data_IF_712753375373
#
_entry.id   IF_712753375373
#
_cell.length_a   1.000
_cell.length_b   1.000
_cell.length_c   1.000
_cell.angle_alpha   90.00
_cell.angle_beta   90.00
_cell.angle_gamma   90.00
#
_symmetry.space_group_name_H-M   'P 1'
#
loop_
_entity.id
_entity.type
_entity.pdbx_description
1 polymer ?
#
# COMPACT_ATOMS: atom_id res chain seq x y z
N UNK A 1 74.24 -33.73 -35.30
CA UNK A 1 73.14 -34.49 -35.94
C UNK A 1 71.86 -34.91 -35.31
N UNK A 2 71.28 -33.43 -35.00
CA UNK A 2 69.87 -32.83 -35.40
C UNK A 2 68.67 -33.50 -35.42
N UNK A 3 68.49 -33.34 -34.14
CA UNK A 3 67.65 -31.71 -33.55
C UNK A 3 67.82 -31.13 -34.33
N UNK A 4 66.87 -30.62 -35.43
CA UNK A 4 66.36 -29.16 -35.56
C UNK A 4 64.82 -29.52 -35.83
N UNK A 5 63.52 -30.68 -35.97
CA UNK A 5 62.46 -30.47 -35.93
C UNK A 5 61.27 -30.31 -35.14
N UNK A 6 61.77 -30.15 -34.00
CA UNK A 6 60.86 -30.04 -33.19
C UNK A 6 61.02 -28.87 -32.35
N UNK A 7 61.65 -27.72 -32.73
CA UNK A 7 61.72 -26.43 -32.65
C UNK A 7 60.77 -25.22 -33.46
N UNK A 8 60.08 -25.85 -34.39
CA UNK A 8 59.27 -25.19 -34.89
C UNK A 8 58.15 -24.67 -35.25
N UNK A 9 57.54 -25.91 -34.60
CA UNK A 9 56.40 -26.30 -33.97
C UNK A 9 55.71 -26.00 -32.74
N UNK A 10 56.69 -25.32 -31.97
CA UNK A 10 56.39 -24.60 -30.47
C UNK A 10 56.59 -23.36 -31.11
N UNK A 11 56.94 -22.45 -31.84
CA UNK A 11 57.58 -21.14 -31.93
C UNK A 11 56.17 -20.59 -32.95
N UNK A 12 55.63 -21.50 -33.58
CA UNK A 12 54.18 -20.95 -34.40
C UNK A 12 52.62 -20.81 -33.96
N UNK A 13 52.98 -21.56 -32.70
CA UNK A 13 51.63 -21.65 -31.71
C UNK A 13 51.92 -20.42 -30.63
N UNK A 14 53.13 -19.67 -30.55
CA UNK A 14 53.46 -18.50 -29.55
C UNK A 14 53.22 -17.28 -30.36
N UNK A 15 52.86 -16.78 -31.64
CA UNK A 15 52.53 -16.12 -32.39
C UNK A 15 51.26 -15.19 -32.65
N UNK A 16 50.28 -16.28 -32.32
CA UNK A 16 49.03 -16.14 -32.58
C UNK A 16 48.42 -16.14 -31.52
N UNK A 17 48.87 -16.03 -29.90
CA UNK A 17 48.42 -15.29 -28.80
C UNK A 17 48.50 -13.47 -28.39
N UNK A 18 49.71 -13.22 -29.58
CA UNK A 18 49.74 -11.31 -28.96
C UNK A 18 49.41 -10.45 -29.90
N UNK A 19 48.37 -11.09 -31.40
CA UNK A 19 48.12 -10.20 -31.76
C UNK A 19 46.45 -9.98 -31.73
N UNK A 20 45.82 -10.34 -30.77
CA UNK A 20 44.36 -10.17 -30.24
C UNK A 20 44.86 -9.67 -28.77
N UNK A 21 45.61 -9.27 -28.53
CA UNK A 21 45.94 -8.53 -26.83
C UNK A 21 46.19 -6.82 -27.06
N UNK A 22 45.61 -6.31 -28.32
CA UNK A 22 45.93 -4.80 -28.72
C UNK A 22 44.88 -4.45 -29.54
N UNK A 23 43.76 -4.92 -29.75
CA UNK A 23 42.19 -3.94 -30.31
C UNK A 23 41.17 -3.88 -29.43
N UNK A 24 41.40 -4.70 -28.28
CA UNK A 24 40.15 -4.67 -27.36
C UNK A 24 40.19 -3.69 -26.52
N UNK A 25 40.91 -2.54 -26.13
CA UNK A 25 40.74 -1.17 -25.73
C UNK A 25 39.79 -0.11 -26.68
N UNK A 26 38.56 0.63 -25.50
CA UNK A 26 38.05 1.73 -26.27
C UNK A 26 37.05 1.20 -26.59
N UNK A 27 35.93 -0.02 -26.45
CA UNK A 27 34.69 0.15 -25.92
C UNK A 27 34.77 -0.44 -24.40
N UNK A 28 34.87 1.09 -23.40
CA UNK A 28 34.21 1.09 -22.74
C UNK A 28 32.42 1.54 -22.89
N UNK A 29 31.65 0.62 -22.92
CA UNK A 29 30.85 0.53 -22.43
C UNK A 29 30.63 1.69 -21.13
N UNK A 30 29.77 2.56 -20.81
CA UNK A 30 29.69 2.75 -19.66
C UNK A 30 28.77 1.89 -18.87
N UNK A 31 29.53 0.91 -17.87
CA UNK A 31 28.37 0.23 -17.26
C UNK A 31 27.61 1.10 -16.69
N UNK A 32 26.25 1.37 -16.65
CA UNK A 32 25.43 2.22 -15.95
C UNK A 32 25.43 1.85 -14.52
N UNK A 33 25.85 2.42 -13.85
CA UNK A 33 26.37 2.55 -12.07
C UNK A 33 24.66 1.54 -11.72
N UNK A 34 25.00 0.18 -11.56
CA UNK A 34 23.81 -0.53 -10.98
C UNK A 34 23.28 0.23 -9.34
N UNK A 35 21.88 -0.06 -9.59
CA UNK A 35 21.27 0.83 -8.46
C UNK A 35 21.46 -0.09 -7.52
N UNK A 36 22.33 0.55 -5.93
CA UNK A 36 21.92 -0.34 -5.14
C UNK A 36 20.88 -0.83 -4.13
N UNK A 37 20.61 -1.56 -4.54
CA UNK A 37 18.89 -2.02 -3.42
C UNK A 37 19.23 -1.03 -2.34
N UNK A 38 17.65 -0.48 -1.74
CA UNK A 38 17.65 -0.01 -0.71
C UNK A 38 18.10 -0.77 0.62
N UNK A 39 17.62 -2.25 0.73
CA UNK A 39 18.43 -3.39 1.48
C UNK A 39 20.10 -3.60 1.34
N UNK A 40 20.69 -3.25 0.35
CA UNK A 40 22.14 -3.49 0.33
C UNK A 40 23.09 -1.91 0.27
N UNK A 41 21.73 -1.30 0.73
CA UNK A 41 22.54 0.13 0.90
C UNK A 41 22.31 -0.09 2.84
N UNK A 42 21.63 -0.36 3.56
CA UNK A 42 21.24 -0.38 4.99
C UNK A 42 21.63 -1.69 5.23
N UNK A 43 22.82 -2.52 4.64
CA UNK A 43 23.06 -3.79 4.91
C UNK A 43 24.79 -3.02 5.18
N UNK A 44 25.00 -2.37 4.40
CA UNK A 44 26.62 -1.84 4.03
C UNK A 44 26.56 -0.65 4.73
N UNK A 45 25.78 0.14 5.32
CA UNK A 45 25.82 1.24 6.24
C UNK A 45 25.75 0.72 7.76
N UNK A 46 24.82 -0.45 7.78
CA UNK A 46 24.50 -1.14 9.18
C UNK A 46 25.71 -2.16 9.87
N UNK A 47 26.80 -2.47 8.44
CA UNK A 47 28.42 -3.23 8.60
C UNK A 47 27.61 -4.65 8.84
N UNK A 48 26.87 -5.26 8.39
CA UNK A 48 26.18 -6.54 8.37
C UNK A 48 27.08 -6.88 6.91
N UNK A 49 27.19 -8.61 7.22
CA UNK A 49 27.74 -9.06 6.39
C UNK A 49 26.65 -9.45 4.95
N UNK A 50 27.52 -9.59 3.90
CA UNK A 50 26.63 -9.84 2.49
C UNK A 50 25.01 -10.70 2.59
N UNK A 51 24.16 -10.82 2.30
CA UNK A 51 23.41 -11.95 2.42
C UNK A 51 22.57 -11.71 3.54
N UNK A 52 22.60 -11.40 4.80
CA UNK A 52 22.34 -11.37 5.94
C UNK A 52 20.59 -10.84 6.15
N UNK A 53 20.57 -9.50 5.03
CA UNK A 53 19.34 -8.56 5.42
C UNK A 53 18.61 -9.43 4.21
N UNK A 54 18.80 -10.07 3.44
CA UNK A 54 18.13 -10.79 2.11
C UNK A 54 17.68 -12.14 2.78
N UNK A 55 18.40 -12.75 4.13
CA UNK A 55 17.48 -13.79 4.42
C UNK A 55 16.28 -13.25 5.49
N UNK A 56 16.82 -11.74 6.32
CA UNK A 56 15.72 -11.49 7.08
C UNK A 56 14.00 -10.80 6.17
N UNK A 57 14.22 -10.11 4.78
CA UNK A 57 13.25 -10.03 4.24
C UNK A 57 12.85 -11.60 3.77
N UNK A 58 13.26 -12.55 3.69
CA UNK A 58 12.36 -13.94 2.86
C UNK A 58 11.99 -14.84 4.14
N UNK A 59 12.43 -14.57 5.08
CA UNK A 59 11.68 -14.78 6.28
C UNK A 59 10.55 -14.04 6.36
N UNK A 60 10.52 -12.58 6.37
CA UNK A 60 9.42 -11.72 6.74
C UNK A 60 8.39 -11.81 5.08
N UNK A 61 8.57 -12.10 3.90
CA UNK A 61 7.35 -12.67 3.02
C UNK A 61 6.76 -13.54 3.20
N UNK A 62 7.40 -14.78 4.25
CA UNK A 62 6.66 -15.75 4.76
C UNK A 62 5.62 -15.62 5.39
N UNK A 63 6.35 -15.11 6.38
CA UNK A 63 5.45 -14.28 7.27
C UNK A 63 4.34 -13.67 6.95
N UNK A 64 4.52 -12.67 5.88
CA UNK A 64 3.26 -11.68 5.25
C UNK A 64 2.48 -12.40 4.55
N UNK A 65 3.04 -13.50 3.87
CA UNK A 65 2.21 -14.70 2.77
C UNK A 65 1.05 -15.18 3.54
N UNK A 66 1.39 -15.66 4.55
CA UNK A 66 0.97 -16.76 4.97
C UNK A 66 -0.11 -16.01 6.21
N UNK A 67 0.33 -14.86 7.01
CA UNK A 67 -0.80 -13.92 7.30
C UNK A 67 -1.74 -13.68 7.02
N UNK A 68 -1.41 -12.84 5.58
CA UNK A 68 -2.40 -12.24 4.54
C UNK A 68 -3.68 -13.74 4.21
N UNK A 69 -3.02 -14.59 3.52
CA UNK A 69 -3.29 -15.92 3.54
C UNK A 69 -4.54 -16.26 4.07
N UNK A 70 -4.18 -16.34 5.64
CA UNK A 70 -5.05 -16.33 6.66
C UNK A 70 -6.24 -15.46 7.27
N UNK A 71 -6.10 -14.58 6.58
CA UNK A 71 -7.12 -13.37 6.69
C UNK A 71 -8.06 -13.34 5.65
N UNK A 72 -7.31 -13.81 4.66
CA UNK A 72 -8.11 -13.61 3.09
C UNK A 72 -8.09 -14.70 2.18
N UNK A 73 -8.36 -16.29 2.59
CA UNK A 73 -8.19 -17.52 1.99
C UNK A 73 -8.80 -17.20 0.79
N UNK A 74 -10.34 -16.80 0.25
CA UNK A 74 -11.16 -16.24 -0.42
C UNK A 74 -10.28 -15.43 -2.12
N UNK A 75 -9.20 -15.14 -1.79
CA UNK A 75 -8.44 -14.80 -2.59
C UNK A 75 -7.78 -15.36 -3.76
N UNK A 76 -7.81 -17.01 -3.06
CA UNK A 76 -6.67 -17.87 -3.32
C UNK A 76 -7.53 -19.31 -3.49
N UNK A 77 -8.77 -19.20 -3.93
CA UNK A 77 -9.51 -20.37 -4.38
C UNK A 77 -9.44 -20.66 -5.78
N UNK A 78 -9.55 -19.68 -6.28
CA UNK A 78 -9.67 -20.01 -8.14
C UNK A 78 -8.47 -19.84 -8.46
N UNK A 79 -7.30 -19.15 -7.91
CA UNK A 79 -5.72 -18.81 -8.40
C UNK A 79 -4.74 -20.55 -7.59
N UNK A 80 -5.47 -21.52 -7.72
CA UNK A 80 -4.37 -22.49 -7.51
C UNK A 80 -2.82 -22.18 -8.05
N UNK A 81 -2.83 -21.74 -9.55
CA UNK A 81 -1.66 -21.86 -9.77
C UNK A 81 -0.56 -20.62 -9.03
N UNK A 82 -1.09 -19.33 -8.73
CA UNK A 82 -0.48 -18.35 -7.89
C UNK A 82 -0.10 -19.14 -6.37
N UNK A 83 -0.89 -19.98 -6.03
CA UNK A 83 -0.81 -20.32 -4.91
C UNK A 83 0.15 -21.09 -4.75
N UNK A 84 0.45 -22.13 -5.55
CA UNK A 84 1.50 -23.21 -5.64
C UNK A 84 2.69 -22.30 -5.22
N UNK A 85 3.38 -21.00 -6.55
CA UNK A 85 3.93 -20.43 -6.63
C UNK A 85 4.51 -20.18 -5.34
N UNK A 86 3.32 -19.49 -5.01
CA UNK A 86 3.88 -18.98 -3.00
C UNK A 86 4.29 -20.17 -2.43
N UNK A 87 3.64 -20.94 -2.65
CA UNK A 87 4.28 -22.36 -1.69
C UNK A 87 5.31 -23.09 -2.21
N UNK A 88 5.96 -22.96 -3.24
CA UNK A 88 6.93 -23.26 -3.61
C UNK A 88 7.74 -22.63 -3.28
N UNK A 89 7.95 -21.47 -3.14
CA UNK A 89 8.61 -19.78 -3.01
C UNK A 89 9.19 -20.54 -1.76
N UNK A 90 7.94 -20.53 -0.49
CA UNK A 90 8.37 -20.66 0.36
C UNK A 90 9.38 -21.71 1.15
N UNK A 91 8.84 -22.92 0.20
CA UNK A 91 9.27 -24.27 0.78
C UNK A 91 11.14 -23.75 -0.05
N UNK A 92 11.29 -23.78 -1.02
CA UNK A 92 12.86 -22.85 -1.42
C UNK A 92 13.45 -22.23 -0.90
N UNK A 93 12.99 -21.01 -0.11
CA UNK A 93 13.10 -20.26 1.49
C UNK A 93 13.79 -21.20 2.34
N UNK A 94 13.01 -22.04 2.56
CA UNK A 94 12.91 -22.66 3.88
C UNK A 94 13.81 -24.04 3.99
N UNK A 95 14.16 -24.12 2.64
CA UNK A 95 15.29 -24.90 2.27
C UNK A 95 16.21 -24.67 2.50
N UNK A 96 16.55 -23.19 1.90
CA UNK A 96 17.66 -22.46 1.36
C UNK A 96 18.21 -22.09 3.39
N UNK A 97 17.21 -21.76 4.45
CA UNK A 97 17.74 -21.95 5.39
C UNK A 97 18.85 -22.42 5.62
N UNK A 98 20.21 -22.19 6.39
CA UNK A 98 21.16 -22.28 6.79
C UNK A 98 21.16 -23.15 8.03
N UNK A 99 21.82 -24.55 8.20
CA UNK A 99 21.82 -25.54 9.32
C UNK A 99 22.98 -24.65 10.64
N UNK A 100 23.60 -23.73 10.37
CA UNK A 100 24.41 -23.27 11.11
C UNK A 100 23.89 -22.40 12.36
N UNK A 101 22.63 -21.64 12.26
CA UNK A 101 22.01 -20.79 12.95
C UNK A 101 20.82 -21.82 13.89
N UNK A 102 20.64 -21.85 14.88
CA UNK A 102 19.98 -22.68 15.64
C UNK A 102 18.17 -22.05 15.00
N UNK A 103 17.81 -20.50 15.20
CA UNK A 103 16.42 -20.27 14.66
C UNK A 103 16.11 -20.62 13.21
N UNK A 104 17.14 -20.56 12.38
CA UNK A 104 16.85 -21.18 11.15
C UNK A 104 16.16 -22.82 11.28
N UNK A 105 17.10 -23.53 12.01
CA UNK A 105 16.87 -24.92 12.18
C UNK A 105 15.15 -25.16 13.21
N UNK A 106 14.79 -24.39 13.72
CA UNK A 106 13.79 -24.21 14.56
C UNK A 106 12.62 -23.75 13.81
N UNK A 107 12.72 -22.85 12.84
CA UNK A 107 11.69 -22.23 11.70
C UNK A 107 11.35 -23.57 10.94
N UNK A 108 12.08 -24.21 10.19
CA UNK A 108 12.46 -25.44 9.43
C UNK A 108 11.40 -26.57 9.79
N UNK A 109 11.85 -26.78 11.17
CA UNK A 109 11.27 -27.59 12.16
C UNK A 109 9.86 -27.64 12.44
N UNK A 110 9.59 -26.24 12.65
CA UNK A 110 8.11 -26.08 12.98
C UNK A 110 7.60 -25.80 11.22
N UNK A 111 7.72 -25.51 10.51
CA UNK A 111 7.21 -26.16 9.03
C UNK A 111 6.79 -26.86 8.68
N UNK A 112 8.10 -27.91 8.84
CA UNK A 112 7.70 -29.36 9.32
C UNK A 112 6.66 -29.68 9.69
N UNK A 113 6.44 -29.88 11.07
CA UNK A 113 6.22 -30.41 12.16
C UNK A 113 4.57 -29.89 11.98
N UNK A 114 4.00 -28.23 11.91
CA UNK A 114 3.36 -28.32 11.77
C UNK A 114 2.32 -28.20 10.31
N UNK A 115 3.16 -28.75 9.75
CA UNK A 115 2.46 -29.10 8.42
C UNK A 115 2.17 -28.13 7.54
N UNK A 116 2.41 -26.77 7.24
CA UNK A 116 2.33 -25.13 6.90
C UNK A 116 1.83 -25.89 5.73
N UNK A 117 2.36 -26.16 4.58
CA UNK A 117 1.52 -26.64 3.18
C UNK A 117 0.61 -27.01 3.40
N UNK A 118 0.41 -28.10 3.74
CA UNK A 118 -0.77 -28.84 4.16
C UNK A 118 -2.06 -28.72 5.02
N UNK A 119 -1.77 -27.73 5.68
CA UNK A 119 -2.60 -26.60 6.06
C UNK A 119 -2.99 -26.06 5.52
N UNK A 120 -2.41 -25.14 4.59
CA UNK A 120 -2.92 -23.66 3.66
C UNK A 120 -3.59 -24.41 2.34
N UNK A 121 -3.85 -26.36 1.84
CA UNK A 121 -4.70 -26.63 0.97
C UNK A 121 -5.51 -27.07 1.68
N UNK A 122 -5.34 -27.60 2.72
CA UNK A 122 -6.98 -27.83 3.40
C UNK A 122 -7.72 -26.33 3.63
N UNK A 123 -7.18 -25.33 4.20
CA UNK A 123 -8.03 -24.07 4.30
C UNK A 123 -8.57 -23.60 2.66
N UNK A 124 -7.38 -23.72 1.75
CA UNK A 124 -8.29 -23.48 0.64
C UNK A 124 -9.20 -24.01 0.11
N UNK A 125 -9.24 -25.64 0.31
CA UNK A 125 -10.13 -26.63 -0.04
C UNK A 125 -11.61 -26.28 0.61
N UNK A 126 -11.38 -26.00 2.01
CA UNK A 126 -12.63 -26.01 2.70
C UNK A 126 -13.33 -24.87 2.51
N UNK A 127 -12.53 -23.82 1.91
CA UNK A 127 -12.61 -22.43 1.72
C UNK A 127 -13.35 -22.33 0.04
N UNK A 128 -13.20 -23.20 -0.41
CA UNK A 128 -13.60 -23.42 -1.74
C UNK A 128 -15.33 -24.32 -1.76
N UNK A 129 -15.22 -25.23 -1.26
CA UNK A 129 -16.27 -26.01 -0.70
C UNK A 129 -17.56 -24.98 -0.06
N UNK A 130 -17.01 -24.35 0.78
CA UNK A 130 -17.98 -23.28 1.23
C UNK A 130 -18.95 -22.43 0.19
N UNK A 131 -17.55 -21.92 -0.43
CA UNK A 131 -18.02 -21.03 -2.05
C UNK A 131 -18.64 -21.71 -2.90
N UNK A 132 -18.84 -22.88 -2.91
CA UNK A 132 -19.26 -23.83 -4.45
C UNK A 132 -20.75 -24.02 -3.66
N UNK A 133 -21.52 -24.38 -2.16
CA UNK A 133 -22.16 -24.50 -1.58
C UNK A 133 -23.26 -22.75 -1.90
N UNK A 134 -22.48 -21.73 -1.82
CA UNK A 134 -22.93 -20.44 -1.71
C UNK A 134 -23.24 -20.11 -3.05
N UNK A 135 -22.66 -21.10 -4.25
CA UNK A 135 -23.44 -21.01 -5.64
C UNK A 135 -21.93 -20.27 -6.61
N UNK A 136 -20.76 -20.07 -5.70
CA UNK A 136 -19.59 -19.54 -6.53
C UNK A 136 -19.06 -20.64 -7.06
N UNK A 137 -18.89 -21.45 -7.99
CA UNK A 137 -17.93 -23.17 -8.57
C UNK A 137 -17.09 -22.34 -9.65
N UNK A 138 -16.85 -21.26 -9.78
CA UNK A 138 -15.74 -20.24 -11.14
C UNK A 138 -15.06 -19.15 -10.10
N UNK A 139 -14.17 -18.79 -10.44
CA UNK A 139 -13.47 -17.28 -10.59
C UNK A 139 -14.17 -16.51 -11.39
N UNK A 140 -14.18 -15.63 -10.81
CA UNK A 140 -14.68 -14.76 -11.26
C UNK A 140 -13.92 -13.61 -12.07
N UNK A 141 -12.55 -13.35 -12.37
CA UNK A 141 -11.82 -13.54 -13.68
C UNK A 141 -12.53 -14.08 -14.88
N UNK A 142 -12.49 -15.55 -14.89
CA UNK A 142 -13.10 -16.46 -15.39
C UNK A 142 -14.81 -16.16 -16.23
N UNK A 143 -15.36 -16.09 -15.32
CA UNK A 143 -16.88 -15.68 -15.42
C UNK A 143 -16.84 -14.34 -16.43
N UNK A 144 -16.36 -13.31 -15.78
CA UNK A 144 -15.82 -11.84 -16.58
C UNK A 144 -15.20 -11.73 -17.87
N UNK A 145 -14.31 -13.07 -17.56
CA UNK A 145 -13.74 -13.17 -19.55
C UNK A 145 -14.80 -13.62 -20.44
N UNK A 146 -15.50 -14.65 -19.95
CA UNK A 146 -16.72 -15.55 -20.43
C UNK A 146 -17.50 -13.76 -21.18
N UNK A 147 -18.30 -13.58 -19.78
CA UNK A 147 -19.25 -12.11 -19.88
C UNK A 147 -18.44 -11.19 -20.86
N UNK A 148 -17.29 -10.82 -20.89
CA UNK A 148 -16.77 -9.57 -21.83
C UNK A 148 -16.75 -10.42 -23.12
N UNK A 149 -16.23 -11.39 -23.46
CA UNK A 149 -16.37 -12.14 -25.00
C UNK A 149 -17.92 -11.88 -25.48
N UNK A 150 -18.35 -12.47 -24.85
CA UNK A 150 -20.58 -12.41 -25.29
C UNK A 150 -20.78 -10.94 -25.46
N UNK A 151 -20.38 -10.14 -24.85
CA UNK A 151 -20.65 -8.58 -25.01
C UNK A 151 -20.28 -8.20 -26.33
N UNK A 152 -18.62 -8.41 -26.22
CA UNK A 152 -17.82 -8.09 -27.68
C UNK A 152 -18.06 -8.77 -28.90
N UNK A 153 -18.51 -9.78 -28.64
CA UNK A 153 -18.45 -10.71 -30.28
C UNK A 153 -19.80 -9.69 -30.99
N UNK A 154 -21.19 -9.39 -30.42
CA UNK A 154 -21.68 -8.37 -31.12
C UNK A 154 -21.51 -7.32 -31.25
N UNK A 155 -20.73 -6.44 -30.29
CA UNK A 155 -19.98 -5.20 -30.87
C UNK A 155 -19.33 -5.51 -32.05
N UNK A 156 -18.67 -6.46 -32.38
CA UNK A 156 -17.36 -6.81 -33.59
C UNK A 156 -18.22 -7.19 -34.53
N UNK A 157 -19.65 -7.89 -34.61
CA UNK A 157 -20.40 -8.23 -35.47
C UNK A 157 -20.92 -7.06 -36.39
N UNK A 158 -21.52 -6.03 -35.43
CA UNK A 158 -21.87 -4.34 -35.78
C UNK A 158 -21.30 -4.18 -36.30
N UNK A 159 -19.91 -3.53 -36.13
CA UNK A 159 -18.59 -2.85 -36.27
C UNK A 159 -18.48 -3.53 -37.89
N UNK A 160 -18.60 -4.51 -38.17
CA UNK A 160 -18.37 -5.46 -39.73
C UNK A 160 -18.97 -5.49 -40.50
N UNK A 161 -20.75 -5.67 -39.82
CA UNK A 161 -21.89 -5.05 -40.60
C UNK A 161 -21.99 -3.84 -41.15
N UNK A 162 -21.60 -2.52 -40.12
CA UNK A 162 -21.34 -1.04 -40.69
C UNK A 162 -20.34 -1.13 -41.51
N UNK A 163 -19.29 -1.44 -41.66
CA UNK A 163 -18.40 -1.51 -42.44
C UNK A 163 -18.77 -2.16 -43.94
N UNK A 164 -19.47 -2.88 -44.09
CA UNK A 164 -19.94 -3.92 -45.06
C UNK A 164 -20.65 -2.89 -45.66
N UNK A 165 -22.25 -2.64 -44.78
CA UNK A 165 -23.37 -2.02 -45.83
C UNK A 165 -22.98 -0.83 -46.94
N UNK A 166 -21.69 -0.51 -46.93
CA UNK A 166 -21.69 1.12 -47.54
C UNK A 166 -21.43 0.20 -48.84
N UNK A 167 -20.68 -1.16 -49.06
CA UNK A 167 -20.55 -1.48 -50.35
C UNK A 167 -21.69 -1.89 -50.83
N UNK A 168 -22.95 -1.90 -50.26
CA UNK A 168 -24.25 -2.63 -50.95
C UNK A 168 -25.07 -1.42 -50.84
N UNK A 169 -24.52 0.10 -51.09
CA UNK A 169 -25.56 1.17 -51.22
C UNK A 169 -26.09 1.95 -50.43
N UNK A 170 -26.00 1.10 -48.80
CA UNK A 170 -26.39 1.53 -47.54
C UNK A 170 -25.86 2.64 -46.95
N UNK A 171 -26.18 3.67 -46.79
CA UNK A 171 -25.11 4.78 -46.21
C UNK A 171 -26.33 4.81 -44.86
N UNK A 172 -25.63 4.39 -43.52
CA UNK A 172 -25.95 4.02 -42.08
C UNK A 172 -25.50 5.60 -41.87
N UNK A 173 -26.10 6.75 -41.14
CA UNK A 173 -25.50 7.84 -40.68
C UNK A 173 -25.00 7.54 -39.30
N UNK A 174 -23.66 7.93 -39.34
CA UNK A 174 -22.96 7.95 -37.59
C UNK A 174 -23.60 8.55 -36.47
N UNK A 175 -24.44 9.47 -36.56
CA UNK A 175 -25.42 9.64 -35.51
C UNK A 175 -26.11 8.44 -34.91
N UNK A 176 -26.65 7.61 -35.85
CA UNK A 176 -27.00 6.21 -35.34
C UNK A 176 -26.30 5.28 -34.72
N UNK A 177 -24.93 5.10 -35.32
CA UNK A 177 -23.80 4.46 -34.72
C UNK A 177 -23.25 4.54 -33.05
N UNK A 178 -22.92 6.11 -33.21
CA UNK A 178 -22.90 6.27 -31.63
C UNK A 178 -23.34 6.12 -30.47
N UNK A 179 -24.69 6.36 -29.85
CA UNK A 179 -25.67 5.60 -29.35
C UNK A 179 -24.97 4.33 -29.04
N UNK A 180 -25.60 3.08 -30.40
CA UNK A 180 -25.18 1.88 -29.60
C UNK A 180 -23.59 1.39 -29.70
N UNK A 181 -22.73 2.42 -29.93
CA UNK A 181 -21.20 2.39 -29.54
C UNK A 181 -21.32 2.34 -28.23
N UNK A 182 -21.82 3.56 -27.64
CA UNK A 182 -21.79 3.91 -26.49
C UNK A 182 -22.49 3.03 -25.58
N UNK A 183 -23.73 2.48 -25.71
CA UNK A 183 -24.37 1.03 -25.31
C UNK A 183 -22.65 -0.13 -24.93
N UNK A 184 -22.35 -0.39 -25.92
CA UNK A 184 -21.60 -1.65 -26.07
C UNK A 184 -20.16 -1.34 -25.58
N UNK A 185 -20.01 -0.03 -24.99
CA UNK A 185 -18.88 0.62 -24.95
C UNK A 185 -19.07 0.37 -22.64
N UNK A 186 -20.40 1.04 -22.66
CA UNK A 186 -20.37 1.05 -21.14
C UNK A 186 -20.97 -0.26 -20.49
N UNK A 187 -21.75 -1.23 -21.09
CA UNK A 187 -21.58 -2.55 -20.52
C UNK A 187 -20.84 -3.56 -19.88
N UNK A 188 -20.01 -3.66 -20.48
CA UNK A 188 -18.93 -4.60 -20.07
C UNK A 188 -18.56 -4.07 -18.49
N UNK A 189 -18.33 -2.55 -18.15
CA UNK A 189 -17.77 -1.96 -17.31
C UNK A 189 -18.77 -1.82 -16.34
N UNK A 190 -20.14 -1.80 -16.49
CA UNK A 190 -20.76 -1.92 -15.56
C UNK A 190 -20.80 -3.59 -15.30
N UNK A 191 -21.28 -4.34 -15.91
CA UNK A 191 -21.14 -5.79 -15.48
C UNK A 191 -19.91 -5.83 -14.79
N UNK A 192 -18.65 -5.71 -14.80
CA UNK A 192 -18.07 -5.81 -14.72
C UNK A 192 -17.84 -5.38 -12.75
N UNK A 193 -17.83 -4.50 -12.79
CA UNK A 193 -18.20 -3.35 -11.36
C UNK A 193 -19.76 -4.23 -10.76
N UNK A 194 -20.52 -4.42 -11.49
CA UNK A 194 -21.25 -5.73 -10.57
C UNK A 194 -20.79 -6.75 -10.41
N UNK A 195 -19.89 -7.24 -11.19
CA UNK A 195 -19.37 -8.59 -10.57
C UNK A 195 -18.31 -8.88 -9.42
N UNK A 196 -18.10 -7.63 -9.42
CA UNK A 196 -16.49 -7.13 -8.42
C UNK A 196 -17.73 -6.49 -7.02
N UNK A 197 -18.51 -5.71 -7.44
CA UNK A 197 -19.52 -5.70 -5.72
C UNK A 197 -20.17 -6.85 -5.53
N UNK A 198 -20.62 -7.83 -6.24
CA UNK A 198 -21.36 -9.36 -5.88
C UNK A 198 -20.03 -10.04 -4.87
N UNK A 199 -18.99 -10.20 -5.93
CA UNK A 199 -17.52 -10.87 -4.70
C UNK A 199 -17.64 -10.29 -3.50
N UNK A 200 -17.08 -9.13 -3.69
CA UNK A 200 -16.98 -8.20 -2.04
C UNK A 200 -17.78 -8.39 -1.55
N UNK A 201 -18.97 -8.49 -1.24
CA UNK A 201 -20.23 -8.85 -0.71
C UNK A 201 -19.77 -10.51 -0.50
N UNK A 202 -19.86 -10.95 -1.25
CA UNK A 202 -20.05 -12.32 -0.69
C UNK A 202 -18.71 -12.72 0.16
N UNK A 203 -17.01 -12.00 -0.16
CA UNK A 203 -16.25 -11.76 1.06
C UNK A 203 -16.75 -11.55 2.01
N UNK A 204 -17.51 -10.35 2.26
CA UNK A 204 -17.93 -9.78 3.83
C UNK A 204 -18.78 -10.46 4.59
N UNK A 205 -19.71 -11.36 3.99
CA UNK A 205 -20.63 -11.73 4.51
C UNK A 205 -20.50 -13.43 4.71
N UNK A 206 -19.44 -14.08 4.28
CA UNK A 206 -19.20 -15.35 4.36
C UNK A 206 -17.45 -15.57 5.22
N UNK A 207 -16.87 -14.03 5.43
CA UNK A 207 -15.79 -14.23 6.49
C UNK A 207 -15.77 -14.89 7.36
N UNK A 208 -16.81 -14.20 8.24
CA UNK A 208 -16.76 -14.96 9.81
C UNK A 208 -17.00 -16.65 9.20
N UNK A 209 -17.99 -17.01 8.47
CA UNK A 209 -18.11 -19.09 8.53
C UNK A 209 -17.32 -19.31 7.83
N UNK A 210 -16.39 -18.27 6.94
CA UNK A 210 -14.64 -18.88 6.78
C UNK A 210 -13.69 -19.35 7.59
N UNK A 211 -13.57 -17.90 8.62
CA UNK A 211 -13.03 -18.61 9.68
C UNK A 211 -12.89 -19.37 10.42
N UNK A 212 -14.27 -19.44 10.79
CA UNK A 212 -15.04 -20.50 11.60
C UNK A 212 -14.27 -21.50 11.21
N UNK A 213 -14.98 -22.36 10.78
CA UNK A 213 -14.45 -23.58 9.68
C UNK A 213 -13.25 -23.78 9.68
N UNK A 214 -12.37 -23.18 9.56
CA UNK A 214 -11.14 -23.04 9.27
C UNK A 214 -10.49 -22.97 10.76
N UNK A 215 -10.71 -22.58 11.87
CA UNK A 215 -10.18 -22.00 12.86
C UNK A 215 -8.92 -22.25 13.24
N UNK A 216 -9.38 -23.61 13.44
CA UNK A 216 -7.66 -24.14 13.97
C UNK A 216 -6.34 -24.40 13.00
N UNK A 217 -6.78 -24.72 11.51
CA UNK A 217 -5.46 -24.40 10.47
C UNK A 217 -5.27 -22.67 10.44
N UNK A 218 -6.20 -22.01 10.46
CA UNK A 218 -5.61 -20.49 10.99
C UNK A 218 -4.83 -20.63 11.87
N UNK A 219 -5.37 -20.68 13.33
CA UNK A 219 -4.28 -20.70 14.08
C UNK A 219 -2.67 -21.55 14.22
N UNK A 220 -2.88 -22.32 13.22
CA UNK A 220 -1.63 -23.01 13.01
C UNK A 220 -0.74 -22.17 12.20
N UNK A 221 -1.22 -21.28 11.05
CA UNK A 221 -0.32 -21.00 10.20
C UNK A 221 -0.15 -19.26 11.30
N UNK A 222 -0.99 -18.99 11.85
CA UNK A 222 -0.88 -17.81 12.86
C UNK A 222 0.41 -17.51 14.02
N UNK A 223 0.15 -18.94 14.49
CA UNK A 223 1.30 -19.40 15.25
C UNK A 223 2.63 -19.39 15.13
N UNK A 224 2.74 -19.89 13.71
CA UNK A 224 4.09 -20.33 12.15
C UNK A 224 4.58 -19.07 12.19
N UNK A 225 3.53 -17.86 11.97
CA UNK A 225 3.89 -16.68 11.91
C UNK A 225 4.71 -15.89 12.55
N UNK A 226 4.18 -16.06 14.07
CA UNK A 226 4.29 -15.30 15.07
C UNK A 226 5.38 -15.95 15.93
N UNK A 227 5.73 -17.17 15.27
CA UNK A 227 7.29 -17.91 15.51
C UNK A 227 8.39 -17.29 14.76
N UNK A 228 7.72 -17.41 13.21
CA UNK A 228 8.83 -16.48 12.59
C UNK A 228 9.07 -15.24 12.56
N UNK A 229 8.31 -14.67 13.22
CA UNK A 229 8.02 -12.56 13.25
C UNK A 229 9.49 -12.67 14.92
N UNK A 230 9.17 -13.56 15.29
CA UNK A 230 9.89 -13.69 16.70
C UNK A 230 11.18 -13.76 17.03
N UNK A 231 11.54 -14.93 15.61
CA UNK A 231 13.18 -15.40 15.47
C UNK A 231 13.68 -14.03 14.20
N UNK A 232 12.76 -13.43 13.36
CA UNK A 232 13.23 -12.03 12.42
C UNK A 232 13.80 -11.00 13.54
N UNK A 233 12.92 -10.79 14.79
CA UNK A 233 13.24 -9.88 15.49
C UNK A 233 14.37 -10.00 16.70
N UNK A 234 14.61 -11.01 17.18
CA UNK A 234 15.52 -12.02 17.93
C UNK A 234 16.77 -11.37 17.35
N UNK A 235 16.88 -12.47 15.62
CA UNK A 235 17.98 -11.95 14.99
C UNK A 235 18.34 -10.58 14.58
N UNK A 236 17.19 -9.67 14.29
CA UNK A 236 17.89 -8.18 13.95
C UNK A 236 18.63 -7.51 15.41
N UNK A 237 18.49 -7.92 16.32
CA UNK A 237 18.63 -7.61 17.80
C UNK A 237 19.88 -8.04 18.15
N UNK A 238 20.20 -9.46 17.70
CA UNK A 238 21.54 -9.60 17.67
C UNK A 238 22.71 -9.22 16.67
N UNK A 239 22.06 -8.51 15.92
CA UNK A 239 22.61 -7.72 14.83
C UNK A 239 23.06 -6.68 15.29
N UNK A 240 22.29 -6.03 16.17
CA UNK A 240 22.49 -4.74 17.14
C UNK A 240 21.70 -3.42 15.54
N UNK A 241 20.66 -4.39 15.00
CA UNK A 241 19.83 -3.33 13.82
C UNK A 241 18.83 -2.93 14.50
N UNK A 242 18.87 -1.27 14.55
CA UNK A 242 17.95 -0.38 15.02
C UNK A 242 16.06 -0.99 14.41
N UNK A 243 15.62 -1.45 15.23
CA UNK A 243 13.97 -1.92 14.98
C UNK A 243 13.13 -1.21 14.33
N UNK A 244 13.52 0.27 14.40
CA UNK A 244 12.60 1.38 14.05
C UNK A 244 12.68 1.56 12.40
N UNK A 245 13.42 1.30 11.43
CA UNK A 245 14.18 0.66 10.50
C UNK A 245 13.28 0.05 9.90
N UNK A 246 12.90 -1.39 10.06
CA UNK A 246 12.22 -2.20 9.37
C UNK A 246 11.14 -2.07 9.74
N UNK A 247 10.47 -1.66 8.84
CA UNK A 247 8.83 -1.38 8.27
C UNK A 247 7.97 -2.12 7.52
N UNK A 248 6.81 -2.84 7.90
CA UNK A 248 6.44 -4.09 6.48
C UNK A 248 4.79 -4.02 7.03
N UNK A 249 4.46 -5.05 6.51
CA UNK A 249 2.79 -4.76 6.00
C UNK A 249 2.44 -5.98 6.87
N UNK A 250 1.63 -6.28 7.57
CA UNK A 250 0.51 -7.70 7.86
C UNK A 250 -0.58 -7.26 7.79
N UNK A 251 -1.55 -8.14 7.54
CA UNK A 251 -2.89 -8.14 7.81
C UNK A 251 -3.81 -8.35 9.00
N UNK A 252 -2.79 -8.99 9.95
CA UNK A 252 -3.32 -9.02 11.31
C UNK A 252 -2.60 -8.03 12.59
N UNK A 253 -3.12 -7.87 13.33
CA UNK A 253 -2.38 -6.82 14.35
C UNK A 253 -2.09 -7.95 15.62
N UNK A 254 -2.21 -8.99 15.56
CA UNK A 254 -2.45 -10.46 16.60
C UNK A 254 -0.91 -10.58 17.16
N UNK A 255 -0.04 -10.47 16.83
CA UNK A 255 1.36 -10.49 16.98
C UNK A 255 2.08 -9.89 18.10
N UNK A 256 2.59 -10.86 18.64
CA UNK A 256 3.17 -9.92 20.49
C UNK A 256 4.44 -9.26 19.70
N UNK A 257 5.22 -9.44 18.86
CA UNK A 257 6.39 -8.83 19.07
C UNK A 257 6.22 -7.61 17.88
N UNK A 258 5.32 -7.02 17.42
CA UNK A 258 5.33 -6.16 16.63
C UNK A 258 4.27 -4.68 17.43
N UNK A 259 4.46 -3.57 16.60
CA UNK A 259 4.11 -2.17 17.09
C UNK A 259 3.19 -2.09 15.91
N UNK A 260 2.03 -1.63 15.50
CA UNK A 260 1.45 -1.10 14.51
C UNK A 260 1.02 0.70 14.67
N UNK A 261 1.55 0.98 13.36
CA UNK A 261 2.38 2.02 13.13
C UNK A 261 0.71 2.96 11.99
N UNK A 262 0.47 2.52 11.44
CA UNK A 262 -0.95 2.60 10.38
C UNK A 262 -1.66 1.64 10.06
N UNK A 263 -3.02 1.87 9.90
CA UNK A 263 -3.59 0.91 9.36
C UNK A 263 -4.44 1.55 8.18
N UNK A 264 -4.17 0.55 6.87
CA UNK A 264 -5.21 1.20 5.54
C UNK A 264 -5.77 0.20 5.38
N UNK A 265 -7.28 0.18 4.87
CA UNK A 265 -8.32 -0.53 3.81
C UNK A 265 -7.69 -0.40 2.56
N UNK A 266 -7.26 -2.02 2.13
CA UNK A 266 -7.02 -2.04 0.92
C UNK A 266 -7.93 -3.37 -0.14
N UNK A 267 -8.86 -2.87 -1.15
CA UNK A 267 -9.56 -3.45 -2.04
C UNK A 267 -10.70 -4.13 -0.80
N UNK A 268 -10.94 -3.82 0.37
CA UNK A 268 -11.52 -4.49 1.60
C UNK A 268 -11.09 -5.52 2.71
N UNK A 269 -9.38 -5.63 2.12
CA UNK A 269 -8.88 -6.13 3.51
C UNK A 269 -8.49 -5.08 4.06
N UNK A 270 -8.05 -5.24 5.34
CA UNK A 270 -7.51 -4.25 6.43
C UNK A 270 -6.02 -4.68 6.38
N UNK A 271 -4.96 -3.50 5.88
CA UNK A 271 -3.41 -3.85 6.31
C UNK A 271 -2.92 -2.75 7.18
N UNK A 272 -2.22 -3.61 8.12
CA UNK A 272 -1.34 -2.73 9.02
C UNK A 272 0.10 -2.85 8.74
N UNK A 273 0.74 -1.14 8.82
CA UNK A 273 1.84 -1.08 8.41
C UNK A 273 2.20 -1.28 10.03
N UNK A 274 3.83 -1.96 10.46
CA UNK A 274 4.00 -2.32 11.85
C UNK A 274 5.32 -1.98 11.28
N UNK A 275 6.29 -2.56 12.72
CA UNK A 275 7.08 -2.40 12.74
C UNK A 275 7.58 -3.64 14.31
N UNK A 276 8.77 -4.05 14.72
CA UNK A 276 9.32 -5.19 15.76
C UNK A 276 9.17 -3.78 17.03
N UNK A 277 8.93 -4.24 17.96
CA UNK A 277 8.42 -3.85 19.30
C UNK A 277 10.07 -4.47 20.10
N UNK A 278 10.66 -3.67 21.01
CA UNK A 278 11.56 -3.87 21.65
C UNK A 278 11.33 -4.57 22.63
N UNK A 279 11.87 -5.79 23.16
CA UNK A 279 11.73 -6.33 24.89
C UNK A 279 11.88 -6.04 25.59
N UNK A 280 11.09 -6.30 27.04
CA UNK A 280 11.50 -5.44 28.14
C UNK A 280 12.89 -5.49 28.26
N UNK A 281 13.51 -4.50 28.77
CA UNK A 281 15.30 -4.49 29.04
C UNK A 281 15.78 -4.02 27.91
N UNK A 282 15.68 -4.15 26.77
CA UNK A 282 16.30 -3.69 25.36
C UNK A 282 16.11 -2.33 25.36
N UNK A 283 17.12 -1.40 25.42
CA UNK A 283 16.89 0.11 24.72
C UNK A 283 17.41 0.07 23.31
N UNK A 284 16.22 1.08 22.70
CA UNK A 284 16.61 1.26 21.32
C UNK A 284 18.12 1.18 20.42
N UNK A 285 18.45 1.01 19.81
CA UNK A 285 19.95 1.15 19.09
C UNK A 285 19.89 2.34 18.39
N UNK A 286 21.06 3.01 18.55
CA UNK A 286 20.93 4.49 17.50
C UNK A 286 20.81 3.98 16.06
N UNK A 287 20.20 5.47 15.72
CA UNK A 287 19.99 4.89 14.26
C UNK A 287 21.34 5.90 13.23
N UNK A 288 22.03 5.23 12.74
CA UNK A 288 23.06 5.90 11.89
C UNK A 288 22.70 6.95 11.27
N UNK A 289 23.57 8.08 11.38
CA UNK A 289 23.18 9.46 10.77
C UNK A 289 22.81 9.81 9.38
N UNK A 290 22.86 8.45 8.51
CA UNK A 290 23.33 8.64 7.14
C UNK A 290 21.61 8.19 6.99
N UNK A 291 21.27 7.45 7.91
CA UNK A 291 19.57 6.96 7.34
C UNK A 291 18.87 7.23 8.43
N UNK A 292 19.22 8.26 9.73
CA UNK A 292 18.15 9.48 10.55
C UNK A 292 17.68 10.51 9.66
N UNK A 293 18.04 10.49 8.23
CA UNK A 293 17.34 11.59 7.50
C UNK A 293 16.20 10.97 6.40
N UNK A 294 16.35 9.64 6.31
CA UNK A 294 15.33 8.56 5.69
C UNK A 294 13.90 8.33 7.19
N UNK A 295 14.47 8.21 8.05
CA UNK A 295 13.94 8.25 9.23
C UNK A 295 13.10 9.44 10.08
N UNK A 296 13.74 10.51 9.83
CA UNK A 296 12.86 11.72 10.30
C UNK A 296 11.76 11.72 9.43
N UNK A 297 12.11 12.50 8.20
CA UNK A 297 11.24 12.44 7.08
C UNK A 297 10.16 11.54 6.84
N UNK A 298 10.04 10.20 6.76
CA UNK A 298 9.06 9.27 7.07
C UNK A 298 8.30 8.90 8.44
N UNK A 299 8.89 9.70 9.42
CA UNK A 299 8.14 9.68 10.96
C UNK A 299 7.13 11.06 10.61
N UNK A 300 7.81 12.28 9.68
CA UNK A 300 6.72 13.09 9.74
C UNK A 300 5.38 12.91 9.21
N UNK A 301 5.62 11.46 7.82
CA UNK A 301 4.52 10.88 7.23
C UNK A 301 3.80 10.27 7.61
N UNK A 302 3.86 9.69 9.35
CA UNK A 302 3.31 8.81 9.62
C UNK A 302 2.52 8.99 10.52
N UNK A 303 3.03 9.84 11.07
CA UNK A 303 1.93 11.34 11.94
C UNK A 303 0.92 11.97 11.02
N UNK A 304 1.20 11.83 9.82
CA UNK A 304 0.28 12.25 8.77
C UNK A 304 -0.67 11.68 7.81
N UNK A 305 -1.06 10.08 8.06
CA UNK A 305 -1.31 9.53 7.23
C UNK A 305 -3.05 8.40 7.90
N UNK A 306 -3.66 9.36 8.57
CA UNK A 306 -4.96 8.90 8.20
C UNK A 306 -5.99 8.12 8.27
N UNK A 307 -6.53 8.21 9.33
CA UNK A 307 -7.83 8.02 9.10
C UNK A 307 -8.68 9.52 8.69
N UNK A 308 -8.90 9.28 7.38
CA UNK A 308 -10.07 10.27 6.74
C UNK A 308 -10.30 11.13 7.84
N UNK A 309 -9.51 12.61 8.06
CA UNK A 309 -10.05 13.15 9.15
C UNK A 309 -11.21 13.85 8.69
N UNK A 310 -12.85 13.00 9.41
CA UNK A 310 -13.74 13.34 8.93
C UNK A 310 -14.79 15.05 10.23
N UNK A 311 -14.05 15.42 10.70
CA UNK A 311 -14.45 16.39 11.82
C UNK A 311 -13.39 17.53 11.12
N UNK A 312 -14.18 18.10 10.23
CA UNK A 312 -14.27 19.27 9.78
C UNK A 312 -15.20 20.01 9.66
N UNK A 313 -14.89 21.42 10.54
CA UNK A 313 -15.82 22.58 10.75
C UNK A 313 -15.82 23.67 9.49
N UNK A 314 -16.23 23.96 9.09
CA UNK A 314 -16.53 25.36 7.72
C UNK A 314 -16.93 26.52 8.76
N UNK A 315 -16.54 27.46 9.26
CA UNK A 315 -16.94 28.68 9.36
C UNK A 315 -17.95 29.68 8.24
N UNK A 316 -19.40 29.09 8.24
CA UNK A 316 -19.80 29.39 7.63
C UNK A 316 -20.17 31.09 7.82
N UNK A 317 -21.09 32.04 7.16
CA UNK A 317 -20.97 33.51 7.11
C UNK A 317 -20.23 34.47 8.31
N UNK A 318 -18.95 33.87 7.62
CA UNK A 318 -17.83 34.87 8.68
C UNK A 318 -17.66 36.12 8.19
N UNK A 319 -18.12 37.05 8.94
CA UNK A 319 -17.59 38.25 8.89
C UNK A 319 -16.33 38.65 9.35
N UNK A 320 -15.89 39.01 7.86
CA UNK A 320 -14.12 39.08 8.40
C UNK A 320 -14.15 40.61 7.69
N UNK A 321 -13.12 41.31 9.00
CA UNK A 321 -12.53 42.59 8.39
C UNK A 321 -12.00 42.67 8.59
N UNK A 322 -10.81 43.34 7.71
CA UNK A 322 -9.03 43.35 7.39
C UNK A 322 -8.31 41.72 7.57
N UNK A 323 -8.97 41.17 7.64
CA UNK A 323 -8.26 39.19 7.84
C UNK A 323 -8.61 39.24 8.67
N UNK A 324 -9.50 39.57 10.15
CA UNK A 324 -9.93 39.36 11.06
C UNK A 324 -11.37 38.85 11.12
N UNK A 325 -11.93 37.62 11.99
CA UNK A 325 -12.96 37.20 11.81
C UNK A 325 -13.68 37.30 13.55
N UNK A 326 -14.54 37.99 13.11
CA UNK A 326 -15.88 38.81 13.80
C UNK A 326 -17.10 38.09 14.26
N UNK A 327 -16.99 37.26 13.72
CA UNK A 327 -18.79 36.36 13.63
C UNK A 327 -18.88 35.43 13.06
N UNK A 328 -19.22 34.06 13.05
CA UNK A 328 -19.22 33.37 11.79
C UNK A 328 -20.17 32.13 12.71
N UNK A 329 -20.56 31.05 11.87
CA UNK A 329 -21.70 29.63 12.73
C UNK A 329 -20.24 28.65 12.25
N UNK A 330 -19.97 27.66 13.01
CA UNK A 330 -19.35 26.79 12.68
C UNK A 330 -20.18 25.68 12.48
N UNK A 331 -20.16 25.38 11.08
CA UNK A 331 -20.94 23.70 10.51
C UNK A 331 -20.07 22.67 10.47
N UNK A 332 -20.36 21.97 11.43
CA UNK A 332 -19.54 20.53 11.02
C UNK A 332 -20.32 20.01 9.14
N UNK A 333 -19.67 19.54 9.00
CA UNK A 333 -19.33 19.20 7.51
C UNK A 333 -18.77 17.76 7.38
N UNK A 334 -19.41 16.88 7.89
CA UNK A 334 -18.91 15.22 7.75
C UNK A 334 -18.87 14.86 6.79
N UNK A 335 -20.34 14.98 5.60
CA UNK A 335 -20.53 14.18 4.61
C UNK A 335 -19.73 14.72 3.38
N UNK A 336 -18.56 15.94 3.84
CA UNK A 336 -18.20 16.43 3.03
C UNK A 336 -16.30 16.06 2.99
N UNK A 337 -16.53 15.37 3.89
CA UNK A 337 -14.61 15.36 4.85
C UNK A 337 -14.07 14.20 4.10
N UNK A 338 -14.29 14.05 3.07
CA UNK A 338 -13.69 12.71 1.60
C UNK A 338 -13.45 13.76 0.44
N UNK A 339 -13.98 14.79 0.28
CA UNK A 339 -14.14 15.66 -0.75
C UNK A 339 -13.21 17.09 -0.29
N UNK A 340 -13.08 17.32 1.32
CA UNK A 340 -12.10 18.28 1.84
C UNK A 340 -10.75 17.87 2.24
N UNK A 341 -10.63 16.46 2.56
CA UNK A 341 -9.03 15.96 2.74
C UNK A 341 -8.84 15.99 0.93
N UNK A 342 -9.40 15.96 -0.41
CA UNK A 342 -9.04 15.76 -1.41
C UNK A 342 -8.81 16.97 -1.91
N UNK A 343 -9.36 18.22 -1.61
CA UNK A 343 -8.71 19.66 -1.65
C UNK A 343 -7.53 20.17 -0.73
N UNK A 344 -7.36 19.63 0.48
CA UNK A 344 -6.35 19.79 1.28
C UNK A 344 -4.96 19.40 0.60
N UNK A 345 -5.06 18.03 0.27
CA UNK A 345 -4.07 17.37 -0.09
C UNK A 345 -3.47 18.19 -1.54
N UNK A 346 -4.08 19.08 -2.29
CA UNK A 346 -3.51 19.91 -3.60
C UNK A 346 -3.51 21.10 -2.77
N UNK A 347 -3.49 21.63 -1.88
CA UNK A 347 -2.85 22.83 -0.98
C UNK A 347 -1.22 22.75 -0.79
N UNK A 348 -1.01 24.15 -1.33
CA UNK A 348 0.24 24.14 -0.66
C UNK A 348 -0.25 25.01 1.12
N UNK A 349 0.82 24.47 2.19
CA UNK A 349 1.08 24.98 3.28
C UNK A 349 1.54 25.97 4.19
N UNK A 350 1.30 27.08 4.70
CA UNK A 350 2.35 28.22 4.85
C UNK A 350 1.76 28.33 6.16
N UNK A 351 2.51 27.75 7.33
CA UNK A 351 2.12 28.23 8.89
C UNK A 351 1.73 29.59 9.11
N UNK A 352 0.79 29.94 9.80
CA UNK A 352 1.04 31.40 10.13
C UNK A 352 2.28 31.85 11.71
N UNK A 353 2.79 33.23 11.28
CA UNK A 353 3.40 33.38 12.67
C UNK A 353 2.53 34.70 13.26
N UNK A 354 0.85 34.26 13.44
CA UNK A 354 -0.15 35.07 13.71
C UNK A 354 -0.68 34.43 14.52
N UNK A 355 -0.86 34.90 16.30
CA UNK A 355 -2.22 34.69 17.24
C UNK A 355 -3.15 34.49 17.08
N UNK A 356 -4.02 33.50 17.28
CA UNK A 356 -5.55 33.11 17.29
C UNK A 356 -5.58 34.73 17.83
N UNK A 357 -5.61 34.88 18.86
CA UNK A 357 -6.26 36.99 18.73
C UNK A 357 -5.99 37.53 17.79
N UNK A 358 -5.20 37.31 16.94
CA UNK A 358 -5.38 38.37 15.66
C UNK A 358 -6.00 37.94 14.70
N UNK A 359 -6.41 36.73 14.54
CA UNK A 359 -7.40 36.25 13.40
C UNK A 359 -9.01 36.28 13.96
N UNK A 360 -9.13 35.95 14.98
CA UNK A 360 -10.40 35.32 15.98
C UNK A 360 -10.43 36.95 16.57
N UNK A 361 -11.21 38.04 17.00
CA UNK A 361 -11.74 39.19 17.96
C UNK A 361 -11.60 38.86 19.12
N UNK A 362 -13.10 37.67 19.15
CA UNK A 362 -13.69 37.30 20.14
C UNK A 362 -13.45 35.53 20.57
N UNK A 363 -12.83 34.73 20.37
CA UNK A 363 -12.68 33.58 20.66
C UNK A 363 -13.16 33.09 22.13
N UNK A 364 -14.20 32.97 22.16
CA UNK A 364 -14.88 32.60 23.77
C UNK A 364 -15.77 31.31 23.42
N UNK A 365 -16.17 30.76 24.75
CA UNK A 365 -17.04 29.57 24.55
C UNK A 365 -18.24 30.02 23.88
N UNK A 366 -18.94 31.07 23.88
CA UNK A 366 -20.23 31.02 23.58
C UNK A 366 -20.19 31.10 21.69
N UNK A 367 -18.80 31.36 20.82
CA UNK A 367 -18.85 31.31 19.94
C UNK A 367 -17.72 30.09 19.59
N UNK A 368 -17.54 29.35 20.29
CA UNK A 368 -16.14 28.41 20.19
C UNK A 368 -16.08 27.45 19.25
N UNK A 369 -14.80 27.10 18.31
CA UNK A 369 -15.38 25.62 17.64
C UNK A 369 -15.51 24.49 18.67
N UNK A 370 -16.83 23.86 18.48
CA UNK A 370 -16.98 22.41 19.39
C UNK A 370 -16.73 21.13 19.05
N UNK A 371 -15.96 20.63 19.91
CA UNK A 371 -15.77 18.74 19.15
C UNK A 371 -17.24 18.06 19.12
N UNK A 372 -17.36 16.96 18.39
CA UNK A 372 -18.36 16.24 18.03
C UNK A 372 -19.16 15.74 19.91
N UNK A 373 -18.19 15.97 20.88
CA UNK A 373 -18.93 15.39 22.02
C UNK A 373 -18.79 16.54 22.98
N UNK A 374 -18.99 17.65 22.04
CA UNK A 374 -19.55 19.14 23.09
C UNK A 374 -18.06 19.95 23.58
N UNK A 375 -16.86 19.78 23.79
CA UNK A 375 -16.09 20.24 24.25
C UNK A 375 -15.54 21.06 23.54
N UNK A 376 -15.13 22.40 24.12
CA UNK A 376 -14.38 23.29 23.33
C UNK A 376 -13.08 23.15 22.70
N UNK A 377 -12.85 23.45 21.50
CA UNK A 377 -11.37 23.03 20.73
C UNK A 377 -10.56 24.28 21.29
N UNK A 378 -9.48 23.51 21.40
CA UNK A 378 -8.21 24.85 21.52
C UNK A 378 -7.60 24.70 20.33
N UNK A 379 -7.30 25.82 19.75
CA UNK A 379 -6.68 25.83 18.53
C UNK A 379 -5.01 25.86 18.51
N UNK A 380 -4.69 25.08 18.19
CA UNK A 380 -3.03 24.56 18.16
C UNK A 380 -2.37 25.62 17.25
N UNK A 381 -2.76 24.96 15.88
CA UNK A 381 -1.64 25.55 15.07
C UNK A 381 -3.03 26.30 13.54
N UNK A 382 -2.32 27.46 13.01
CA UNK A 382 -3.04 27.35 12.13
C UNK A 382 -2.23 27.97 10.82
N UNK A 383 -2.86 27.38 9.42
CA UNK A 383 -2.16 27.78 8.30
C UNK A 383 -3.06 28.33 7.56
N UNK A 384 -2.47 28.97 6.77
CA UNK A 384 -2.77 29.17 4.91
C UNK A 384 -2.47 28.44 3.87
N UNK A 385 -4.05 27.83 3.59
CA UNK A 385 -3.43 27.00 2.53
C UNK A 385 -3.84 27.55 1.03
N UNK A 386 -2.77 27.36 0.33
CA UNK A 386 -2.90 27.91 -1.02
C UNK A 386 -3.30 26.82 -1.82
N UNK A 387 -4.63 26.79 -2.28
CA UNK A 387 -5.31 25.58 -3.41
C UNK A 387 -4.60 26.04 -5.06
N UNK A 388 -3.52 25.06 -5.40
CA UNK A 388 -3.61 25.50 -7.01
C UNK A 388 -2.87 26.69 -7.21
N UNK A 389 -2.09 27.15 -6.24
CA UNK A 389 -1.89 28.75 -6.01
C UNK A 389 -3.09 29.82 -6.51
N UNK A 390 -4.16 29.60 -6.50
CA UNK A 390 -5.66 30.55 -6.77
C UNK A 390 -6.09 30.77 -5.43
N UNK A 391 -6.70 30.07 -4.96
CA UNK A 391 -7.73 30.18 -3.37
C UNK A 391 -7.03 30.54 -2.39
N UNK A 392 -7.11 30.87 -1.21
CA UNK A 392 -6.53 31.13 0.12
C UNK A 392 -7.48 30.90 0.89
N UNK A 393 -7.27 30.34 2.29
CA UNK A 393 -8.07 30.10 2.99
C UNK A 393 -7.26 30.11 4.65
N UNK A 394 -8.43 30.16 5.68
CA UNK A 394 -7.74 29.61 7.04
C UNK A 394 -7.89 28.31 7.37
N UNK A 395 -6.97 27.38 7.66
CA UNK A 395 -7.20 25.96 8.22
C UNK A 395 -6.29 26.27 9.67
N UNK A 396 -7.64 25.86 10.74
CA UNK A 396 -7.00 25.64 12.06
C UNK A 396 -7.00 24.24 12.58
N UNK A 397 -5.79 24.67 13.53
CA UNK A 397 -5.42 23.15 13.70
C UNK A 397 -6.07 22.96 15.34
N UNK A 398 -6.95 22.23 15.58
CA UNK A 398 -7.20 21.79 17.12
C UNK A 398 -6.21 20.81 17.85
N UNK A 399 -6.02 20.94 19.19
CA UNK A 399 -5.18 19.83 19.63
C UNK A 399 -6.32 18.68 19.83
N UNK A 400 -5.90 17.47 20.20
CA UNK A 400 -7.14 15.87 19.98
C UNK A 400 -8.16 16.48 21.35
N UNK A 401 -9.15 16.32 21.18
CA UNK A 401 -10.32 16.13 22.81
C UNK A 401 -10.10 15.18 23.37
N UNK A 402 -10.36 15.22 24.49
CA UNK A 402 -10.74 13.52 25.55
C UNK A 402 -11.26 12.80 24.91
N UNK A 403 -12.17 12.89 24.02
CA UNK A 403 -12.70 11.65 22.94
C UNK A 403 -11.76 11.00 21.77
N UNK A 404 -10.59 11.67 22.10
CA UNK A 404 -9.94 11.34 20.62
C UNK A 404 -9.91 11.93 19.62
N UNK A 405 -10.73 12.73 19.38
CA UNK A 405 -11.03 13.27 17.97
C UNK A 405 -10.08 14.25 17.60
N UNK A 406 -9.76 14.60 16.71
CA UNK A 406 -9.02 16.06 16.53
C UNK A 406 -10.07 16.67 15.19
N UNK A 407 -10.18 17.95 15.49
CA UNK A 407 -10.93 18.89 15.14
C UNK A 407 -10.45 19.64 13.88
N UNK A 408 -10.52 19.84 13.03
CA UNK A 408 -10.02 20.99 11.69
C UNK A 408 -11.06 22.03 11.21
N UNK A 409 -10.64 23.20 11.38
CA UNK A 409 -11.77 24.03 10.72
C UNK A 409 -11.17 25.18 9.69
N UNK A 410 -12.22 25.08 8.38
CA UNK A 410 -12.04 25.81 7.46
C UNK A 410 -12.63 27.43 7.68
N UNK A 411 -11.89 28.66 7.46
CA UNK A 411 -12.47 29.88 7.14
C UNK A 411 -12.01 30.40 6.10
N UNK A 412 -13.06 31.27 5.27
CA UNK A 412 -12.05 32.17 4.08
C UNK A 412 -11.01 33.13 5.10
N UNK A 413 -10.23 34.01 4.02
CA UNK A 413 -9.41 35.11 4.49
C UNK A 413 -9.88 36.37 4.45
N UNK A 414 -11.11 36.48 3.54
CA UNK A 414 -12.04 37.59 3.16
C UNK A 414 -13.19 37.77 3.05
N UNK A 415 -14.33 38.08 3.25
CA UNK A 415 -15.92 37.90 2.88
C UNK A 415 -15.89 37.94 0.89
N UNK A 416 -15.22 38.70 0.36
CA UNK A 416 -15.52 38.92 -0.92
C UNK A 416 -14.53 38.37 -1.89
N UNK A 417 -13.95 37.49 -1.04
CA UNK A 417 -12.72 36.50 -1.91
C UNK A 417 -13.77 35.82 -2.94
N UNK A 418 -13.43 35.56 -4.39
CA UNK A 418 -14.72 35.06 -5.18
C UNK A 418 -13.72 33.57 -4.77
N UNK A 419 -14.89 32.34 -4.58
CA UNK A 419 -14.62 31.05 -3.97
C UNK A 419 -14.86 30.59 -5.84
N UNK A 420 -13.51 29.32 -6.35
CA UNK A 420 -13.63 29.15 -7.19
C UNK A 420 -14.64 27.79 -7.26
N UNK A 421 -15.53 27.69 -8.64
CA UNK A 421 -16.78 26.93 -8.66
C UNK A 421 -16.59 25.38 -8.26
N UNK A 422 -15.72 24.81 -7.66
CA UNK A 422 -15.36 23.35 -7.24
C UNK A 422 -14.72 22.97 -5.67
N UNK A 423 -15.06 24.38 -5.21
CA UNK A 423 -14.99 24.98 -3.42
C UNK A 423 -16.28 25.06 -3.09
N UNK A 424 -17.35 25.49 -3.84
CA UNK A 424 -18.45 26.46 -3.52
C UNK A 424 -19.40 25.44 -2.93
N UNK A 425 -19.35 23.97 -2.99
CA UNK A 425 -19.91 23.16 -1.58
C UNK A 425 -19.75 23.31 -0.48
N UNK A 426 -17.93 23.61 -0.24
CA UNK A 426 -17.50 23.46 0.79
C UNK A 426 -17.79 24.48 1.70
N UNK A 427 -17.32 25.76 1.13
CA UNK A 427 -17.39 27.06 1.65
C UNK A 427 -18.81 27.92 0.96
#
# INVERSE_FOLDING_TARGET
>A
MNNNDNKREAEEQLKSKEDIASEKEDKKKSKKPEKKSQAQILQETLGLEPGTLENIEQKLFIARFLDYFSEEPIDFIYREKDLEKYKTQIEQIIIGLGEEIEEDKLIKQQFTGKQISQTIDQIRENTEEIAAQKGFKKSINKKMRNWSLIISAPMFAVVIIFTLLPYFGINIDFLYLLPVLCVFCMVPTLIRNYLAKKWYNFKEENKMDIYTQNRENIMILKGFVNDTLRSVRSRLIDLKVPLELIKFVLSSNDYDSIKVLNQQVNKGAIIHTVRFDYPAGVEPFPIPDQLAHQYINQQEVLDTVSEVEKNFVILENAEIKDGKIENYVPALKENLAEKINEVLNECEFKRTTQDIKSIFSDYSSEKAIYCKCGEMVEIKTIFIANWKGQFKFYMFEGVPCDCGEKVYALSLMDKDQEIPDELKDIF
#
